data_IF_085903091441
#
_entry.id   IF_085903091441
#
_cell.length_a   1.000
_cell.length_b   1.000
_cell.length_c   1.000
_cell.angle_alpha   90.00
_cell.angle_beta   90.00
_cell.angle_gamma   90.00
#
_symmetry.space_group_name_H-M   'P 1'
#
loop_
_entity.id
_entity.type
_entity.pdbx_description
1 polymer ?
#
# COMPACT_ATOMS: atom_id res chain seq x y z
N UNK A 1 3.60 -26.91 -25.88
CA UNK A 1 3.42 -26.07 -25.19
C UNK A 1 4.34 -25.52 -24.58
N UNK A 2 4.85 -23.98 -24.59
CA UNK A 2 6.28 -24.04 -23.70
C UNK A 2 5.88 -23.52 -22.46
N UNK A 3 6.04 -23.57 -21.38
CA UNK A 3 5.94 -23.26 -20.10
C UNK A 3 6.21 -21.65 -20.14
N UNK A 4 5.07 -20.98 -20.15
CA UNK A 4 5.22 -19.45 -19.75
C UNK A 4 6.02 -19.46 -18.02
N UNK A 5 6.70 -18.62 -18.02
CA UNK A 5 7.65 -18.44 -16.92
C UNK A 5 7.24 -17.84 -15.95
N UNK A 6 7.29 -18.13 -14.88
CA UNK A 6 6.53 -17.16 -13.60
C UNK A 6 7.11 -15.56 -13.89
N UNK A 7 6.35 -15.06 -13.82
CA UNK A 7 7.00 -13.17 -13.72
C UNK A 7 6.94 -13.33 -12.47
N UNK A 8 8.33 -12.66 -11.64
CA UNK A 8 8.60 -12.48 -10.97
C UNK A 8 8.90 -10.76 -10.68
N UNK A 9 7.67 -10.12 -9.89
CA UNK A 9 7.75 -8.39 -9.65
C UNK A 9 8.71 -8.24 -8.55
N UNK A 10 9.59 -7.05 -8.30
CA UNK A 10 10.54 -6.67 -7.07
C UNK A 10 10.11 -5.45 -6.31
N UNK A 11 9.01 -5.21 -5.53
CA UNK A 11 9.05 -4.27 -4.75
C UNK A 11 9.81 -3.06 -3.92
N UNK A 12 10.01 -2.58 -3.66
CA UNK A 12 10.94 -1.85 -2.67
C UNK A 12 10.31 -1.03 -1.97
N UNK A 13 10.52 -0.78 -0.40
CA UNK A 13 9.72 -0.01 0.62
C UNK A 13 10.62 0.39 1.40
N UNK A 14 11.81 0.87 0.91
CA UNK A 14 13.16 1.76 1.65
C UNK A 14 12.63 2.62 1.90
N UNK A 15 11.48 3.62 1.41
CA UNK A 15 10.96 5.16 1.57
C UNK A 15 9.53 4.55 2.52
N UNK A 16 9.45 4.04 2.51
CA UNK A 16 7.99 3.54 3.50
C UNK A 16 8.51 3.10 4.79
N UNK A 17 8.75 1.41 4.91
CA UNK A 17 8.99 0.66 5.84
C UNK A 17 10.91 0.56 6.41
N UNK A 18 11.51 1.04 4.97
CA UNK A 18 13.12 1.21 5.44
C UNK A 18 13.06 2.86 6.54
N UNK A 19 11.87 3.77 6.29
CA UNK A 19 12.30 5.38 6.89
C UNK A 19 11.66 5.22 8.39
N UNK A 20 10.88 3.78 8.83
CA UNK A 20 10.76 3.26 10.12
C UNK A 20 11.97 3.23 11.00
N UNK A 21 12.93 2.66 10.84
CA UNK A 21 13.91 2.58 11.06
C UNK A 21 14.39 3.33 11.99
N UNK A 22 14.82 3.13 13.10
CA UNK A 22 15.23 4.44 14.34
C UNK A 22 16.33 5.64 13.56
N UNK A 23 16.54 6.79 13.58
CA UNK A 23 17.30 7.44 13.26
C UNK A 23 17.26 7.89 11.49
N UNK A 24 16.36 7.04 11.00
CA UNK A 24 16.09 7.38 9.40
C UNK A 24 15.21 7.91 9.38
N UNK A 25 15.14 9.15 8.59
CA UNK A 25 14.22 10.40 7.99
C UNK A 25 14.86 11.37 6.50
N UNK A 26 13.84 10.90 6.13
CA UNK A 26 13.98 11.57 4.58
C UNK A 26 13.35 13.09 4.56
N UNK A 27 14.01 14.24 3.73
CA UNK A 27 13.25 15.11 3.42
C UNK A 27 12.44 14.83 2.11
N UNK A 28 11.41 15.22 1.55
CA UNK A 28 10.75 15.32 0.00
C UNK A 28 11.56 15.47 -0.86
N UNK A 29 12.57 16.22 -0.87
CA UNK A 29 13.87 15.65 -2.12
C UNK A 29 14.56 14.69 -2.16
N UNK A 30 14.97 13.84 -1.07
CA UNK A 30 15.36 13.04 -0.59
C UNK A 30 14.90 11.79 -1.27
N UNK A 31 13.29 11.79 -1.02
CA UNK A 31 12.44 10.20 -1.38
C UNK A 31 12.30 10.39 -2.91
N UNK A 32 12.66 11.69 -3.27
CA UNK A 32 12.27 11.76 -5.01
C UNK A 32 14.00 11.14 -5.71
N UNK A 33 14.76 11.67 -5.05
CA UNK A 33 15.87 11.41 -5.49
C UNK A 33 15.81 9.33 -5.48
N UNK A 34 15.45 9.00 -3.69
CA UNK A 34 15.64 7.32 -4.04
C UNK A 34 15.22 7.04 -5.05
N UNK A 35 13.69 7.68 -4.74
CA UNK A 35 12.65 6.85 -6.02
C UNK A 35 12.97 6.82 -7.35
N UNK A 36 13.65 7.93 -7.88
CA UNK A 36 14.16 7.54 -8.88
C UNK A 36 15.35 7.04 -9.32
N UNK A 37 16.34 6.39 -8.66
CA UNK A 37 17.48 5.69 -8.38
C UNK A 37 16.96 4.07 -8.53
N UNK A 38 15.70 4.21 -8.03
CA UNK A 38 15.40 2.64 -7.93
C UNK A 38 14.19 2.37 -9.13
N UNK A 39 13.63 3.20 -9.48
CA UNK A 39 13.04 3.15 -10.56
C UNK A 39 13.33 3.34 -12.04
N UNK A 40 14.61 4.22 -12.01
CA UNK A 40 15.42 4.67 -13.42
C UNK A 40 16.68 3.86 -13.56
N UNK A 41 17.29 3.30 -12.13
CA UNK A 41 18.39 3.06 -12.55
C UNK A 41 18.37 1.55 -11.95
N UNK A 42 18.57 0.91 -11.44
CA UNK A 42 17.90 -0.50 -10.55
C UNK A 42 17.03 -0.92 -11.22
N UNK A 43 15.90 0.11 -11.10
CA UNK A 43 14.68 -0.71 -12.54
C UNK A 43 13.93 -1.47 -11.89
N UNK A 44 13.33 -1.94 -10.29
CA UNK A 44 12.74 -2.26 -9.42
C UNK A 44 11.03 -2.19 -10.30
N UNK A 45 10.54 -3.16 -10.22
CA UNK A 45 9.19 -3.37 -10.97
C UNK A 45 8.12 -2.28 -10.13
N UNK A 46 8.22 -2.11 -8.68
CA UNK A 46 6.84 -0.77 -8.03
C UNK A 46 7.83 -0.73 -6.67
N UNK A 47 7.89 0.61 -6.02
CA UNK A 47 8.03 1.42 -4.95
C UNK A 47 7.07 1.34 -4.42
N UNK A 48 7.20 1.34 -2.78
CA UNK A 48 6.17 1.74 -1.80
C UNK A 48 6.83 3.13 -1.46
N UNK A 49 6.34 4.31 -1.50
CA UNK A 49 6.74 5.23 -0.84
C UNK A 49 6.50 6.10 -0.01
N UNK A 50 5.35 5.70 0.72
CA UNK A 50 4.84 6.82 2.17
C UNK A 50 3.99 6.05 3.04
N UNK A 51 3.76 5.98 3.95
CA UNK A 51 2.34 5.74 4.64
C UNK A 51 0.93 6.96 4.24
N UNK A 52 0.15 7.06 4.18
CA UNK A 52 -0.94 8.15 3.70
C UNK A 52 -1.16 8.99 5.44
N UNK A 53 -1.13 9.98 5.01
CA UNK A 53 -1.85 11.18 6.37
C UNK A 53 -0.84 10.94 7.67
N UNK A 54 0.34 10.74 7.45
CA UNK A 54 1.34 10.56 8.46
C UNK A 54 1.83 12.21 8.38
N UNK A 55 1.89 13.00 7.71
CA UNK A 55 2.53 14.21 7.85
C UNK A 55 2.66 15.16 6.40
N UNK A 56 2.33 16.27 6.62
CA UNK A 56 2.43 17.07 5.44
C UNK A 56 3.87 17.29 4.47
N UNK A 57 4.93 16.30 5.24
CA UNK A 57 6.09 15.83 4.25
C UNK A 57 6.07 15.05 3.39
N UNK A 58 5.48 14.32 4.08
CA UNK A 58 5.02 13.20 3.42
C UNK A 58 3.85 13.20 2.09
N UNK A 59 3.00 13.77 2.43
CA UNK A 59 2.37 14.50 1.15
C UNK A 59 3.02 15.07 0.03
N UNK A 60 3.87 16.05 0.79
CA UNK A 60 4.93 16.83 -0.48
C UNK A 60 5.60 16.04 -0.98
N UNK A 61 6.41 14.70 -0.21
CA UNK A 61 6.97 13.89 -1.06
C UNK A 61 6.51 13.48 -1.99
N UNK A 62 5.08 12.46 -1.79
CA UNK A 62 4.25 11.30 -2.62
C UNK A 62 3.86 12.58 -4.17
N UNK A 63 3.21 13.68 -3.70
CA UNK A 63 3.34 14.72 -5.01
C UNK A 63 4.51 14.81 -5.76
N UNK A 64 5.66 14.96 -5.27
CA UNK A 64 7.00 15.44 -5.77
C UNK A 64 6.95 13.99 -6.90
N UNK A 65 7.03 13.29 -6.27
CA UNK A 65 7.66 11.37 -6.86
C UNK A 65 6.65 11.37 -8.17
N UNK A 66 4.92 11.64 -7.55
CA UNK A 66 3.90 11.07 -8.76
C UNK A 66 4.07 12.22 -9.41
N UNK A 67 4.34 13.46 -9.40
CA UNK A 67 4.48 14.30 -10.73
C UNK A 67 5.28 14.04 -11.41
N UNK A 68 6.78 13.78 -11.23
CA UNK A 68 8.05 13.11 -11.86
C UNK A 68 7.70 12.02 -12.56
N UNK A 69 6.83 10.96 -11.51
CA UNK A 69 6.81 9.50 -12.42
C UNK A 69 6.01 9.51 -13.05
N UNK A 70 4.80 10.56 -13.28
CA UNK A 70 3.69 10.56 -14.27
C UNK A 70 4.33 11.22 -15.81
N UNK A 71 5.34 12.24 -15.77
CA UNK A 71 6.44 12.44 -17.13
C UNK A 71 6.89 11.35 -17.52
N UNK A 72 7.33 10.04 -16.74
CA UNK A 72 8.12 9.58 -17.24
C UNK A 72 7.42 8.29 -17.52
N UNK A 73 5.83 7.97 -17.55
CA UNK A 73 5.04 6.99 -17.53
C UNK A 73 5.35 5.69 -16.57
N UNK A 74 5.93 5.97 -15.44
CA UNK A 74 6.35 5.45 -14.14
C UNK A 74 4.97 5.41 -12.98
N UNK A 75 4.26 5.83 -13.02
CA UNK A 75 2.83 6.19 -12.20
C UNK A 75 2.31 5.14 -11.29
N UNK A 76 2.23 3.84 -12.51
CA UNK A 76 1.26 2.82 -11.73
C UNK A 76 2.44 1.82 -11.30
N UNK A 77 3.90 2.47 -11.23
CA UNK A 77 5.19 1.78 -10.18
C UNK A 77 5.16 2.53 -8.95
N UNK A 78 4.34 3.58 -8.57
CA UNK A 78 4.29 4.48 -7.80
C UNK A 78 2.90 3.63 -6.42
N UNK A 79 3.54 3.28 -5.35
CA UNK A 79 2.82 2.69 -4.32
C UNK A 79 2.33 3.30 -3.42
N UNK A 80 1.51 3.67 -2.21
CA UNK A 80 0.94 4.17 -1.14
C UNK A 80 0.75 3.35 0.24
N UNK A 81 1.27 3.22 1.29
CA UNK A 81 0.22 2.71 2.46
C UNK A 81 -0.65 3.26 2.45
N UNK A 82 -1.99 2.70 2.41
CA UNK A 82 -2.89 2.95 2.82
C UNK A 82 -3.89 2.47 4.19
N UNK A 83 -4.92 2.80 4.96
CA UNK A 83 -5.69 2.12 6.02
C UNK A 83 -6.96 2.23 5.84
N UNK A 84 -7.75 0.97 6.30
CA UNK A 84 -8.86 0.84 6.16
C UNK A 84 -9.55 2.02 7.37
N UNK A 85 -10.01 3.15 7.13
CA UNK A 85 -10.71 4.71 7.19
C UNK A 85 -11.46 4.81 6.80
N UNK A 86 -12.35 4.11 5.63
CA UNK A 86 -13.28 4.55 5.36
C UNK A 86 -12.98 5.12 3.50
N UNK A 87 -12.99 7.03 3.59
CA UNK A 87 -12.46 7.21 2.41
C UNK A 87 -10.96 8.05 2.74
N UNK A 88 -10.74 8.35 3.87
CA UNK A 88 -9.74 9.16 3.88
C UNK A 88 -8.34 9.02 3.68
N UNK A 89 -8.04 7.79 3.95
CA UNK A 89 -6.72 7.53 2.93
C UNK A 89 -6.82 7.46 1.62
N UNK A 90 -7.79 6.89 1.05
CA UNK A 90 -8.04 6.98 -0.58
C UNK A 90 -8.12 8.57 -1.32
N UNK A 91 -8.58 9.19 -0.51
CA UNK A 91 -8.52 10.71 -0.87
C UNK A 91 -7.34 11.63 -0.83
N UNK A 92 -6.94 10.81 0.50
CA UNK A 92 -5.33 11.70 0.81
C UNK A 92 -4.56 10.96 -0.60
N UNK A 93 -4.43 9.56 -1.12
CA UNK A 93 -3.78 9.21 -2.11
C UNK A 93 -4.27 9.85 -3.28
N UNK A 94 -5.29 9.86 -3.62
CA UNK A 94 -5.95 10.95 -4.27
C UNK A 94 -5.46 12.25 -4.53
N UNK A 95 -5.06 13.26 -3.62
CA UNK A 95 -5.02 14.15 -3.60
C UNK A 95 -2.95 14.56 -3.92
N UNK A 96 -2.70 13.92 -3.70
CA UNK A 96 -1.13 13.29 -4.40
C UNK A 96 -1.11 13.43 -5.20
N UNK A 97 -1.79 12.86 -5.87
CA UNK A 97 -1.44 12.39 -7.54
C UNK A 97 -1.39 11.25 -8.13
N UNK A 98 -1.54 9.96 -6.82
CA UNK A 98 -0.93 8.87 -7.22
C UNK A 98 -2.09 7.77 -7.41
N UNK A 99 -1.96 6.61 -7.94
CA UNK A 99 -3.11 5.97 -8.31
C UNK A 99 -3.28 4.21 -7.81
N UNK A 100 -2.35 4.19 -7.07
CA UNK A 100 -2.23 2.75 -6.11
C UNK A 100 -2.25 2.97 -4.53
N UNK A 101 -2.91 1.86 -4.22
CA UNK A 101 -2.59 2.13 -2.80
C UNK A 101 -2.66 0.56 -2.64
N UNK A 102 -1.34 0.49 -1.47
CA UNK A 102 -1.62 -0.74 -0.20
C UNK A 102 -2.30 -0.42 0.69
N UNK A 103 -3.48 -1.41 0.64
CA UNK A 103 -4.15 -1.36 1.52
C UNK A 103 -4.23 -2.02 3.04
N UNK A 104 -3.71 -1.60 3.59
CA UNK A 104 -3.15 -2.41 5.29
C UNK A 104 -4.86 -3.19 6.03
N UNK A 105 -5.06 -4.35 5.81
CA UNK A 105 -5.96 -5.07 6.78
C UNK A 105 -5.37 -5.88 7.15
N UNK A 106 -6.12 -6.63 8.43
CA UNK A 106 -5.44 -7.43 9.59
C UNK A 106 -5.71 -8.49 9.30
N UNK A 107 -4.95 -9.33 8.94
CA UNK A 107 -4.78 -10.82 8.17
C UNK A 107 -4.90 -12.25 9.20
N UNK A 108 -5.42 -11.36 10.94
CA UNK A 108 -5.49 -12.36 11.72
C UNK A 108 -6.53 -12.16 12.68
N UNK A 109 -7.51 -13.20 12.98
CA UNK A 109 -8.62 -13.18 13.58
C UNK A 109 -8.31 -12.66 14.92
N UNK A 110 -7.32 -12.29 15.53
CA UNK A 110 -6.88 -12.07 16.77
C UNK A 110 -6.51 -10.58 16.36
N UNK A 111 -6.35 -9.71 15.83
CA UNK A 111 -5.63 -8.80 15.39
C UNK A 111 -6.98 -7.90 15.24
N UNK A 112 -7.93 -8.40 13.94
CA UNK A 112 -8.88 -8.40 14.30
C UNK A 112 -9.82 -7.59 15.30
N UNK A 113 -10.12 -9.05 15.92
CA UNK A 113 -10.67 -9.03 17.57
C UNK A 113 -9.95 -8.08 18.66
N UNK A 114 -8.93 -7.81 18.72
CA UNK A 114 -8.45 -7.84 20.10
C UNK A 114 -7.43 -6.17 19.22
N UNK A 115 -7.18 -5.50 18.37
CA UNK A 115 -6.67 -4.64 18.04
C UNK A 115 -7.70 -3.98 17.36
N UNK A 116 -8.39 -4.13 16.12
CA UNK A 116 -10.13 -3.33 15.62
C UNK A 116 -11.02 -3.70 16.76
N UNK A 117 -11.41 -4.28 17.38
CA UNK A 117 -11.99 -4.85 18.11
C UNK A 117 -13.88 -4.79 17.24
N UNK A 118 -13.03 -5.50 16.32
CA UNK A 118 -14.35 -5.55 15.30
C UNK A 118 -14.58 -7.42 14.93
N UNK A 119 -15.78 -7.16 14.38
CA UNK A 119 -16.16 -8.97 14.46
C UNK A 119 -15.34 -9.14 12.84
N UNK A 120 -15.38 -10.41 12.22
CA UNK A 120 -14.82 -10.42 11.07
C UNK A 120 -15.82 -10.33 10.04
N UNK A 121 -16.88 -9.92 10.01
CA UNK A 121 -17.94 -9.96 9.00
C UNK A 121 -17.92 -8.06 8.92
N UNK A 122 -17.80 -7.12 10.13
CA UNK A 122 -17.66 -5.45 9.98
C UNK A 122 -16.26 -5.13 9.54
N UNK A 123 -14.95 -6.44 9.57
CA UNK A 123 -14.02 -5.88 9.22
C UNK A 123 -14.36 -5.71 7.75
N UNK A 124 -14.56 -7.07 7.60
CA UNK A 124 -14.62 -7.40 5.65
C UNK A 124 -15.24 -6.46 5.40
N UNK A 125 -16.72 -5.98 5.73
CA UNK A 125 -17.78 -5.16 4.81
C UNK A 125 -16.45 -3.67 4.95
N UNK A 126 -16.15 -3.62 5.61
CA UNK A 126 -14.83 -2.10 5.76
C UNK A 126 -14.25 -2.50 4.64
N UNK A 127 -13.51 -3.21 4.56
CA UNK A 127 -12.76 -3.40 3.38
C UNK A 127 -13.60 -3.48 2.49
N UNK A 128 -14.13 -3.85 1.73
CA UNK A 128 -14.96 -3.96 0.41
C UNK A 128 -15.74 -2.54 0.42
N UNK A 129 -15.82 -1.91 1.18
CA UNK A 129 -16.04 -0.22 1.17
C UNK A 129 -15.44 0.46 0.76
N UNK A 130 -13.95 0.41 0.84
CA UNK A 130 -12.49 1.23 0.53
C UNK A 130 -12.48 0.81 -0.87
N UNK A 131 -12.43 -0.61 -1.13
CA UNK A 131 -12.10 -1.20 -2.60
C UNK A 131 -12.84 -0.94 -3.44
N UNK A 132 -13.77 -0.59 -3.14
CA UNK A 132 -15.40 0.33 -3.95
C UNK A 132 -15.01 1.41 -4.30
N UNK A 133 -14.76 2.24 -2.95
CA UNK A 133 -14.55 3.36 -3.29
C UNK A 133 -13.23 3.61 -3.94
N UNK A 134 -12.21 3.21 -3.44
CA UNK A 134 -10.91 3.54 -4.49
C UNK A 134 -11.15 3.18 -6.33
N UNK A 135 -11.79 2.05 -6.21
CA UNK A 135 -12.37 1.49 -8.02
C UNK A 135 -13.21 3.02 -8.27
N UNK A 136 -14.01 3.71 -7.93
CA UNK A 136 -14.95 4.92 -8.14
C UNK A 136 -14.08 6.51 -8.60
N UNK A 137 -12.69 6.02 -7.82
CA UNK A 137 -11.58 7.28 -7.69
C UNK A 137 -10.40 6.53 -8.74
N UNK A 138 -10.34 5.81 -9.35
CA UNK A 138 -9.88 5.07 -10.63
C UNK A 138 -8.22 4.96 -9.52
N UNK A 139 -8.16 4.17 -8.69
CA UNK A 139 -7.05 3.99 -7.58
C UNK A 139 -7.23 2.42 -7.48
N UNK A 140 -5.94 2.03 -8.23
CA UNK A 140 -6.04 0.33 -8.01
C UNK A 140 -5.08 0.13 -6.32
N UNK A 141 -5.81 -0.70 -5.83
CA UNK A 141 -5.72 -1.23 -4.82
C UNK A 141 -5.25 -2.87 -4.56
N UNK A 142 -4.05 -3.03 -3.82
CA UNK A 142 -3.23 -3.95 -3.05
C UNK A 142 -3.76 -4.50 -1.97
N UNK A 143 -4.37 -5.40 -1.64
CA UNK A 143 -4.64 -5.70 -0.17
C UNK A 143 -3.52 -6.41 0.70
N UNK A 144 -2.83 -6.06 1.80
CA UNK A 144 -1.95 -6.17 2.54
C UNK A 144 -2.55 -6.90 3.79
N UNK A 145 -2.40 -8.43 4.23
CA UNK A 145 -2.84 -8.89 5.21
C UNK A 145 -1.66 -8.90 6.31
N UNK A 146 -1.43 -7.67 7.04
CA UNK A 146 -0.95 -7.89 8.38
C UNK A 146 -1.21 -9.22 9.50
N UNK A 147 0.02 -9.82 9.82
CA UNK A 147 -0.11 -10.87 10.69
C UNK A 147 -0.46 -12.38 9.80
N UNK A 148 -0.64 -12.13 8.74
CA UNK A 148 -1.10 -12.96 7.75
C UNK A 148 -0.84 -14.94 8.23
N UNK A 149 0.68 -14.78 8.53
CA UNK A 149 1.56 -16.09 8.73
C UNK A 149 1.08 -16.56 10.07
N UNK A 150 0.31 -15.58 11.06
CA UNK A 150 -0.21 -15.92 12.21
C UNK A 150 -1.85 -16.60 12.45
N UNK A 151 -2.44 -15.32 11.31
CA UNK A 151 -3.74 -15.44 10.62
C UNK A 151 -3.72 -17.17 10.25
N UNK A 152 -3.45 -17.92 9.05
CA UNK A 152 -3.16 -19.21 8.26
C UNK A 152 -3.39 -20.14 9.68
N UNK A 153 -2.48 -20.11 10.46
CA UNK A 153 -1.92 -21.14 11.31
C UNK A 153 -3.31 -21.06 12.46
N UNK A 154 -3.74 -19.96 13.04
CA UNK A 154 -4.37 -19.88 14.19
C UNK A 154 -5.96 -19.52 13.79
N UNK A 155 -6.37 -19.06 12.56
CA UNK A 155 -7.57 -18.97 12.22
C UNK A 155 -7.47 -18.88 10.61
N UNK A 156 -7.64 -19.87 10.07
CA UNK A 156 -7.47 -20.06 8.34
C UNK A 156 -8.56 -19.88 8.12
N UNK A 157 -10.05 -20.04 8.31
CA UNK A 157 -11.40 -19.64 7.98
C UNK A 157 -11.41 -18.96 7.59
N UNK A 158 -11.16 -17.65 8.93
CA UNK A 158 -11.29 -15.99 8.63
C UNK A 158 -10.50 -15.15 7.65
N UNK A 159 -8.99 -15.80 7.37
CA UNK A 159 -7.83 -15.67 6.18
C UNK A 159 -8.65 -15.98 4.98
N UNK A 160 -9.57 -16.96 5.06
CA UNK A 160 -10.01 -17.61 3.41
C UNK A 160 -11.35 -16.39 2.98
N UNK A 161 -11.97 -16.71 4.67
CA UNK A 161 -13.12 -15.56 4.07
C UNK A 161 -12.68 -14.03 3.74
N UNK A 162 -11.79 -13.85 4.39
CA UNK A 162 -10.89 -12.04 3.63
C UNK A 162 -10.78 -12.44 1.95
N UNK A 163 -9.85 -13.17 1.94
CA UNK A 163 -9.96 -13.77 1.05
C UNK A 163 -10.62 -13.65 -0.23
N UNK A 164 -11.96 -13.57 -0.12
CA UNK A 164 -13.08 -14.38 -0.68
C UNK A 164 -13.63 -13.15 -0.88
N UNK A 165 -14.13 -12.36 -0.25
CA UNK A 165 -14.81 -11.26 -0.29
C UNK A 165 -14.27 -10.02 -0.79
#
# INVERSE_FOLDING_TARGET
>A
MGKQGVKIEIMDTTLRDGEQTSGVSFVPHEKLMIARLLLEDLKVDRVEVASARVSDGEFEAVKMICDWAARRNLLHKVEVLGFVDGHTSVDWIQHTGCRVINLLCKGSLKHCTQQLKKSPEEHIEDIINVVRYADEQDIAVNVYLEDWSNGMKDSPEYVFQLMEG
#
